data_IF_025516562902
#
_entry.id   IF_025516562902
#
_cell.length_a   1.000
_cell.length_b   1.000
_cell.length_c   1.000
_cell.angle_alpha   90.00
_cell.angle_beta   90.00
_cell.angle_gamma   90.00
#
_symmetry.space_group_name_H-M   'P 1'
#
loop_
_entity.id
_entity.type
_entity.pdbx_description
1 polymer ?
#
# COMPACT_ATOMS: atom_id res chain seq x y z
N UNK A 1 -19.32 59.29 15.89
CA UNK A 1 -19.70 58.58 14.88
C UNK A 1 -18.85 57.93 14.81
N UNK A 2 -18.05 56.68 14.25
CA UNK A 2 -17.22 56.29 13.69
C UNK A 2 -17.93 55.29 12.30
N UNK A 3 -16.94 54.85 11.28
CA UNK A 3 -17.47 53.74 9.95
C UNK A 3 -18.02 52.39 10.54
N UNK A 4 -18.85 52.17 10.26
CA UNK A 4 -19.89 50.54 10.07
C UNK A 4 -18.50 49.74 9.82
N UNK A 5 -18.23 49.30 11.08
CA UNK A 5 -17.00 47.82 10.66
C UNK A 5 -18.20 47.06 9.90
N UNK A 6 -17.24 46.84 8.41
CA UNK A 6 -17.81 46.12 7.63
C UNK A 6 -17.68 44.81 7.97
N UNK A 7 -18.55 44.05 8.03
CA UNK A 7 -19.21 42.39 8.31
C UNK A 7 -17.82 42.01 7.25
N UNK A 8 -16.98 41.29 7.61
CA UNK A 8 -16.33 40.35 7.06
C UNK A 8 -16.72 39.25 6.80
N UNK A 9 -17.49 39.39 5.87
CA UNK A 9 -17.88 38.34 4.41
C UNK A 9 -16.45 37.97 3.84
N UNK A 10 -16.64 36.26 3.90
CA UNK A 10 -15.30 35.94 2.68
C UNK A 10 -13.98 36.04 3.63
N UNK A 11 -13.40 34.50 4.03
CA UNK A 11 -14.00 33.00 2.95
C UNK A 11 -13.63 32.26 4.06
N UNK A 12 -14.82 31.55 4.58
CA UNK A 12 -15.05 29.88 5.10
C UNK A 12 -13.59 29.35 4.20
N UNK A 13 -12.66 29.53 4.49
CA UNK A 13 -11.48 28.71 4.01
C UNK A 13 -11.95 27.04 3.95
N UNK A 14 -12.74 26.81 2.73
CA UNK A 14 -12.60 25.31 2.36
C UNK A 14 -11.78 24.82 2.61
N UNK A 15 -10.65 24.29 3.06
CA UNK A 15 -9.20 23.36 2.98
C UNK A 15 -9.85 22.09 2.44
N UNK A 16 -9.36 22.20 1.19
CA UNK A 16 -9.32 20.76 0.08
C UNK A 16 -9.52 19.57 1.86
N UNK A 17 -10.56 19.23 1.66
CA UNK A 17 -10.60 17.99 2.91
C UNK A 17 -9.87 16.86 2.13
N UNK A 18 -9.03 16.62 3.12
CA UNK A 18 -7.91 15.65 3.01
C UNK A 18 -7.44 15.11 1.69
N UNK A 19 -6.61 15.26 0.80
CA UNK A 19 -6.16 14.41 -0.20
C UNK A 19 -6.29 12.82 -0.14
N UNK A 20 -7.37 12.51 -1.41
CA UNK A 20 -7.45 11.13 -0.90
C UNK A 20 -6.13 9.80 -0.86
N UNK A 21 -6.44 9.37 0.38
CA UNK A 21 -5.22 8.58 0.82
C UNK A 21 -5.74 7.65 -0.02
N UNK A 22 -4.77 7.75 -0.95
CA UNK A 22 -4.02 6.87 -2.24
C UNK A 22 -4.21 5.14 -1.88
N UNK A 23 -5.10 4.36 -1.80
CA UNK A 23 -4.72 3.12 -0.97
C UNK A 23 -3.67 2.81 -2.09
N UNK A 24 -2.93 1.86 -1.15
CA UNK A 24 -1.58 0.79 -1.74
C UNK A 24 -2.80 -0.34 -1.85
N UNK A 25 -2.36 -0.92 -2.96
CA UNK A 25 -2.80 -2.21 -3.21
C UNK A 25 -1.61 -3.11 -3.95
N UNK A 26 -1.76 -4.59 -3.71
CA UNK A 26 -0.93 -5.63 -4.47
C UNK A 26 -1.32 -7.06 -4.16
N UNK A 27 -0.84 -7.76 -4.62
CA UNK A 27 -0.81 -9.27 -4.48
C UNK A 27 0.06 -10.13 -4.78
N UNK A 28 0.61 -11.60 -4.61
CA UNK A 28 1.71 -12.50 -5.07
C UNK A 28 0.15 -13.53 -5.48
N UNK A 29 0.98 -14.17 -6.69
CA UNK A 29 0.56 -15.09 -7.12
C UNK A 29 1.39 -16.43 -7.22
N UNK A 30 1.31 -17.58 -7.12
CA UNK A 30 2.20 -18.47 -7.39
C UNK A 30 1.65 -19.44 -8.71
N UNK A 31 2.70 -19.12 -9.55
CA UNK A 31 3.01 -20.04 -10.73
C UNK A 31 3.30 -21.26 -10.71
N UNK A 32 2.95 -22.23 -10.00
CA UNK A 32 4.01 -23.68 -9.76
C UNK A 32 5.01 -23.01 -8.98
N UNK A 33 6.41 -23.44 -8.50
CA UNK A 33 7.04 -22.95 -7.33
C UNK A 33 7.61 -21.03 -7.57
N UNK A 34 7.12 -20.48 -8.97
CA UNK A 34 7.47 -19.31 -8.96
C UNK A 34 6.70 -18.15 -8.39
N UNK A 35 6.95 -17.63 -7.46
CA UNK A 35 6.23 -16.43 -7.15
C UNK A 35 6.31 -15.07 -8.48
N UNK A 36 5.29 -14.71 -8.41
CA UNK A 36 4.27 -13.51 -8.95
C UNK A 36 4.50 -12.36 -8.64
N UNK A 37 4.49 -11.54 -8.49
CA UNK A 37 4.31 -10.26 -7.82
C UNK A 37 3.59 -8.69 -8.23
N UNK A 38 2.77 -8.39 -7.86
CA UNK A 38 2.02 -7.27 -8.09
C UNK A 38 2.18 -5.76 -7.38
N UNK A 39 1.99 -4.54 -7.56
CA UNK A 39 1.64 -3.92 -6.44
C UNK A 39 1.61 -2.34 -7.22
N UNK A 40 0.58 -1.56 -6.83
CA UNK A 40 0.23 -0.17 -7.04
C UNK A 40 1.61 0.85 -7.15
N UNK A 41 2.37 0.36 -6.88
CA UNK A 41 3.46 1.63 -6.84
C UNK A 41 4.64 0.70 -6.71
N UNK A 42 6.16 0.76 -6.86
CA UNK A 42 7.15 0.37 -6.55
C UNK A 42 7.67 -0.58 -4.84
N UNK A 43 7.26 0.79 -4.32
CA UNK A 43 7.40 0.35 -2.66
C UNK A 43 6.36 -0.69 -2.57
N UNK A 44 5.24 -0.60 -2.67
CA UNK A 44 4.48 -1.91 -2.34
C UNK A 44 4.84 -3.05 -3.24
N UNK A 45 5.13 -2.99 -4.18
CA UNK A 45 5.27 -4.19 -5.07
C UNK A 45 6.82 -4.71 -4.37
N UNK A 46 7.92 -4.08 -3.70
CA UNK A 46 9.23 -4.20 -3.18
C UNK A 46 8.67 -5.39 -2.17
N UNK A 47 7.66 -4.88 -1.24
CA UNK A 47 7.34 -5.40 0.37
C UNK A 47 6.43 -6.79 0.01
N UNK A 48 5.80 -7.07 -1.10
CA UNK A 48 5.24 -7.88 -1.73
C UNK A 48 5.83 -8.98 -2.30
N UNK A 49 7.29 -8.74 -2.89
CA UNK A 49 8.25 -9.60 -3.58
C UNK A 49 9.03 -10.12 -2.56
N UNK A 50 9.24 -9.70 -1.23
CA UNK A 50 10.04 -10.10 -0.23
C UNK A 50 9.12 -10.83 0.51
N UNK A 51 7.82 -10.35 0.99
CA UNK A 51 6.90 -11.31 1.45
C UNK A 51 6.83 -12.69 0.65
N UNK A 52 6.86 -12.73 -0.83
CA UNK A 52 6.46 -13.80 -1.35
C UNK A 52 8.13 -14.68 -1.71
N UNK A 53 8.96 -14.32 -1.63
CA UNK A 53 10.17 -14.49 -1.48
C UNK A 53 10.28 -15.69 -0.21
N UNK A 54 10.02 -15.09 0.83
CA UNK A 54 10.40 -15.32 2.28
C UNK A 54 9.45 -16.70 2.16
N UNK A 55 7.83 -16.55 1.71
CA UNK A 55 6.85 -17.37 1.62
C UNK A 55 7.69 -18.96 1.00
N UNK A 56 7.98 -18.48 -0.43
CA UNK A 56 8.38 -19.49 -0.69
C UNK A 56 9.87 -20.08 -0.57
N UNK A 57 10.49 -19.28 0.09
CA UNK A 57 11.49 -20.17 0.91
C UNK A 57 10.91 -20.71 1.73
N UNK A 58 9.85 -20.85 3.04
CA UNK A 58 9.84 -21.52 3.84
C UNK A 58 8.99 -22.97 2.56
N UNK A 59 8.43 -22.49 2.02
CA UNK A 59 7.17 -23.73 1.15
C UNK A 59 8.80 -24.75 0.74
N UNK A 60 10.03 -24.62 0.22
CA UNK A 60 10.81 -24.93 -0.23
C UNK A 60 11.80 -25.50 0.79
N UNK A 61 11.59 -25.24 1.96
CA UNK A 61 12.35 -26.13 3.38
C UNK A 61 11.22 -26.88 3.91
N UNK A 62 10.14 -26.62 3.76
CA UNK A 62 9.36 -27.26 4.04
C UNK A 62 8.95 -28.71 2.92
N UNK A 63 8.78 -28.44 1.99
CA UNK A 63 9.18 -29.41 0.97
C UNK A 63 10.03 -30.32 1.28
N UNK A 64 11.45 -29.73 1.30
CA UNK A 64 12.33 -30.42 1.42
C UNK A 64 12.76 -31.76 2.79
N UNK A 65 12.32 -31.20 3.74
CA UNK A 65 12.24 -31.85 4.89
C UNK A 65 10.91 -32.46 5.07
N UNK A 66 10.14 -32.94 4.28
CA UNK A 66 9.19 -33.47 4.02
C UNK A 66 9.72 -34.54 3.10
N UNK A 67 10.68 -34.20 2.42
CA UNK A 67 10.99 -35.50 1.39
C UNK A 67 11.96 -36.36 2.00
N UNK A 68 13.51 -35.79 2.68
CA UNK A 68 14.11 -36.17 3.46
C UNK A 68 13.98 -37.04 4.99
N UNK A 69 12.80 -36.59 5.51
CA UNK A 69 11.86 -37.13 7.02
C UNK A 69 11.44 -38.29 6.66
#
# INVERSE_FOLDING_TARGET
MGPPATDSTGITEVTPQGAPKVRRWGGVVFLGPIPLVFGSDPQMTRWMLILGAILFLALVLLTIALLVA
#
